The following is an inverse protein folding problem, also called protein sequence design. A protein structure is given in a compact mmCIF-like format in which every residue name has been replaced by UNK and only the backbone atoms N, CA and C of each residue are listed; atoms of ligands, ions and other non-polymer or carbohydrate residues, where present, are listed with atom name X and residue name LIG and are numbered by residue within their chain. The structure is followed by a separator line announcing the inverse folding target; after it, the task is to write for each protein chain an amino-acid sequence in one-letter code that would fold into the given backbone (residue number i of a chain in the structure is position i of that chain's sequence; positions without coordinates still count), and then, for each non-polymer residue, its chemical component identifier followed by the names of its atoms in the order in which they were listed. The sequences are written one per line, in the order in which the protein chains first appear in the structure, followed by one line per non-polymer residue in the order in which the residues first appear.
data_IF_680048378112
#
_entry.id   IF_680048378112
#
_cell.length_a   1.000
_cell.length_b   1.000
_cell.length_c   1.000
_cell.angle_alpha   90.00
_cell.angle_beta   90.00
_cell.angle_gamma   90.00
#
_symmetry.space_group_name_H-M   'P 1'
#
loop_
_entity.id
_entity.type
_entity.pdbx_description
1 polymer ?
#
# COMPACT_ATOMS: atom_id res chain seq x y z
N UNK A 1 -53.72 -30.84 -2.98
CA UNK A 1 -54.86 -30.55 -2.46
C UNK A 1 -55.11 -31.50 -1.29
N UNK A 2 -54.44 -31.66 -0.12
CA UNK A 2 -54.13 -30.76 0.84
C UNK A 2 -53.17 -30.62 2.29
N UNK A 3 -52.29 -30.47 2.62
CA UNK A 3 -51.99 -30.16 3.92
C UNK A 3 -51.22 -31.18 5.05
N UNK A 4 -50.21 -31.10 5.31
CA UNK A 4 -49.09 -30.38 5.81
C UNK A 4 -50.03 -30.36 7.32
N UNK A 5 -49.51 -30.93 8.38
CA UNK A 5 -49.32 -30.52 9.55
C UNK A 5 -49.22 -31.94 10.23
N UNK A 6 -48.02 -32.48 10.41
CA UNK A 6 -47.65 -33.87 11.69
C UNK A 6 -46.22 -33.94 11.76
N UNK A 7 -45.53 -33.00 11.79
CA UNK A 7 -43.85 -33.14 11.83
C UNK A 7 -43.42 -31.65 12.88
N UNK A 8 -43.93 -31.72 13.98
CA UNK A 8 -43.33 -30.76 14.97
C UNK A 8 -43.54 -31.33 16.38
N UNK A 9 -43.40 -31.95 16.79
CA UNK A 9 -43.04 -32.13 18.25
C UNK A 9 -42.40 -33.79 18.96
N UNK A 10 -40.68 -33.78 18.18
CA UNK A 10 -40.09 -34.60 19.47
C UNK A 10 -39.10 -33.54 19.66
N UNK A 11 -39.58 -32.65 20.68
CA UNK A 11 -38.36 -31.88 21.27
C UNK A 11 -38.01 -32.44 23.03
N UNK A 12 -37.15 -33.44 22.27
CA UNK A 12 -37.05 -34.17 23.95
C UNK A 12 -35.56 -35.00 23.69
N UNK A 13 -34.66 -35.03 22.72
CA UNK A 13 -32.91 -35.14 22.94
C UNK A 13 -32.15 -34.06 22.93
N UNK A 14 -32.49 -33.31 23.14
CA UNK A 14 -31.35 -31.69 23.82
C UNK A 14 -30.72 -32.49 25.17
N UNK A 15 -29.30 -33.23 24.74
CA UNK A 15 -28.70 -33.49 25.73
C UNK A 15 -27.63 -32.24 26.24
N UNK A 16 -28.02 -31.40 26.87
CA UNK A 16 -27.80 -29.78 27.16
C UNK A 16 -26.72 -29.81 27.26
N UNK A 17 -25.68 -30.33 27.92
CA UNK A 17 -24.57 -30.16 28.62
C UNK A 17 -23.06 -30.85 27.67
N UNK A 18 -23.02 -32.09 27.24
CA UNK A 18 -21.95 -32.52 26.98
C UNK A 18 -21.37 -32.13 25.76
N UNK A 19 -22.07 -31.33 24.63
CA UNK A 19 -21.47 -30.82 23.23
C UNK A 19 -21.32 -29.38 23.28
N UNK A 20 -21.57 -29.06 24.44
CA UNK A 20 -20.80 -27.47 24.36
C UNK A 20 -19.14 -27.52 25.20
N UNK A 21 -18.84 -28.40 24.80
CA UNK A 21 -16.84 -28.24 24.28
C UNK A 21 -16.42 -28.05 23.53
N UNK A 22 -17.37 -27.38 22.30
CA UNK A 22 -16.93 -26.51 21.00
C UNK A 22 -16.25 -25.23 21.65
N UNK A 23 -15.03 -25.56 21.96
CA UNK A 23 -14.05 -24.31 21.86
C UNK A 23 -14.47 -22.79 22.65
N UNK A 24 -14.56 -22.37 23.43
CA UNK A 24 -15.09 -20.87 23.63
C UNK A 24 -13.46 -20.57 23.50
N UNK A 25 -13.84 -20.05 22.00
CA UNK A 25 -12.36 -19.45 21.53
C UNK A 25 -12.48 -18.00 21.74
N UNK A 26 -12.27 -18.20 23.21
CA UNK A 26 -11.97 -16.40 23.73
C UNK A 26 -10.80 -15.32 22.68
N UNK A 27 -12.01 -14.68 22.07
CA UNK A 27 -11.07 -13.77 20.70
C UNK A 27 -11.12 -12.84 21.61
N UNK A 28 -9.23 -12.64 21.78
CA UNK A 28 -8.56 -12.06 22.70
C UNK A 28 -7.73 -10.84 21.80
N UNK A 29 -8.00 -9.35 22.01
CA UNK A 29 -7.61 -8.61 20.84
C UNK A 29 -6.13 -7.91 21.61
N UNK A 30 -5.02 -7.72 21.32
CA UNK A 30 -3.78 -6.99 21.74
C UNK A 30 -3.85 -6.09 21.43
N UNK A 31 -2.81 -5.30 22.47
CA UNK A 31 -2.64 -3.85 22.42
C UNK A 31 -1.48 -4.11 20.95
N UNK A 32 -0.45 -4.54 21.27
CA UNK A 32 0.39 -4.63 20.06
C UNK A 32 -0.05 -4.53 18.14
N UNK A 33 -1.46 -4.93 18.33
CA UNK A 33 -2.54 -4.52 17.01
C UNK A 33 -1.78 -2.89 16.75
N UNK A 34 -2.20 -2.22 17.35
CA UNK A 34 -2.56 -0.75 16.98
C UNK A 34 -0.59 -0.53 16.47
N UNK A 35 0.32 -1.49 17.35
CA UNK A 35 2.01 -1.38 17.14
C UNK A 35 2.11 -1.30 15.65
N UNK A 36 1.35 -2.48 15.24
CA UNK A 36 1.73 -2.77 13.62
C UNK A 36 0.83 -2.09 12.72
N UNK A 37 -0.35 -1.51 13.02
CA UNK A 37 -1.00 -0.22 12.20
C UNK A 37 -0.62 0.91 12.23
N UNK A 38 0.50 1.22 13.08
CA UNK A 38 0.87 2.41 13.12
C UNK A 38 2.30 2.35 12.32
N UNK A 39 2.88 1.25 12.47
CA UNK A 39 3.88 0.85 11.58
C UNK A 39 3.77 0.90 10.31
N UNK A 40 2.54 0.10 9.78
CA UNK A 40 1.74 0.40 8.31
C UNK A 40 1.78 1.75 7.73
N UNK A 41 1.28 2.36 8.71
CA UNK A 41 0.77 3.83 8.40
C UNK A 41 2.17 4.57 8.19
N UNK A 42 2.79 4.41 9.18
CA UNK A 42 4.56 5.45 8.74
C UNK A 42 4.96 4.85 7.56
N UNK A 43 4.70 3.17 7.21
CA UNK A 43 5.39 2.99 5.94
C UNK A 43 4.52 3.16 4.82
N UNK A 44 3.73 3.57 4.97
CA UNK A 44 2.61 4.27 3.85
C UNK A 44 2.94 5.50 3.56
N UNK A 45 3.22 6.27 4.51
CA UNK A 45 3.37 7.73 4.52
C UNK A 45 5.05 7.77 3.98
N UNK A 46 6.12 7.11 3.95
CA UNK A 46 7.32 6.76 3.32
C UNK A 46 6.87 6.42 1.98
N UNK A 47 5.99 5.39 1.59
CA UNK A 47 5.73 4.74 0.46
C UNK A 47 5.19 6.44 -0.50
N UNK A 48 4.45 7.15 0.13
CA UNK A 48 4.14 8.57 -0.88
C UNK A 48 4.95 9.32 -0.85
N UNK A 49 5.92 9.66 -0.34
CA UNK A 49 7.10 10.63 -0.08
C UNK A 49 7.74 9.74 -1.28
N UNK A 50 8.13 8.45 -1.41
CA UNK A 50 9.04 7.99 -2.53
C UNK A 50 8.21 8.15 -4.08
N UNK A 51 6.84 7.92 -3.81
CA UNK A 51 6.38 7.78 -5.02
C UNK A 51 6.50 9.28 -5.85
N UNK A 52 6.58 10.48 -5.17
CA UNK A 52 6.45 12.13 -5.32
C UNK A 52 7.43 12.69 -5.43
N UNK A 53 8.64 11.92 -5.31
CA UNK A 53 10.24 12.49 -4.80
C UNK A 53 10.35 13.48 -6.25
N UNK A 54 9.43 13.49 -7.34
CA UNK A 54 10.25 14.45 -8.35
C UNK A 54 8.81 15.58 -8.35
N UNK A 55 7.76 14.93 -8.21
CA UNK A 55 6.93 15.59 -8.46
C UNK A 55 6.06 17.27 -8.23
N UNK A 56 6.44 17.26 -7.11
CA UNK A 56 6.26 18.50 -6.39
C UNK A 56 7.27 19.83 -7.26
N UNK A 57 8.10 19.00 -7.50
CA UNK A 57 9.31 20.12 -8.10
C UNK A 57 9.98 19.70 -9.65
N UNK A 58 9.24 19.76 -10.29
CA UNK A 58 9.67 19.05 -11.76
C UNK A 58 10.13 19.72 -12.41
N UNK A 59 10.60 21.24 -12.82
CA UNK A 59 11.56 22.47 -13.03
C UNK A 59 12.69 21.70 -12.50
N UNK A 60 12.74 22.44 -11.39
CA UNK A 60 13.81 21.74 -10.68
C UNK A 60 14.67 20.46 -11.17
N UNK A 61 13.82 19.71 -10.68
CA UNK A 61 13.92 17.87 -11.67
C UNK A 61 14.16 17.77 -12.85
N UNK A 62 14.00 18.46 -13.96
CA UNK A 62 14.24 18.89 -15.22
C UNK A 62 15.71 19.29 -15.36
N UNK A 63 15.70 20.72 -14.50
CA UNK A 63 17.15 20.99 -14.60
C UNK A 63 18.43 19.88 -13.76
N UNK A 64 17.86 19.27 -12.97
CA UNK A 64 18.96 18.80 -12.20
C UNK A 64 19.44 17.68 -13.16
N UNK A 65 18.29 16.38 -13.70
CA UNK A 65 19.27 15.92 -14.97
C UNK A 65 19.00 16.54 -16.30
N UNK A 66 19.48 17.49 -17.03
CA UNK A 66 20.36 18.52 -17.73
C UNK A 66 19.00 18.46 -19.03
N UNK A 67 18.09 19.24 -18.21
CA UNK A 67 16.75 19.59 -18.99
C UNK A 67 15.92 18.62 -20.29
N UNK A 68 16.10 17.56 -19.18
CA UNK A 68 15.46 16.31 -20.28
C UNK A 68 13.66 16.80 -20.58
N UNK A 69 13.31 17.65 -19.84
CA UNK A 69 11.82 18.13 -19.94
C UNK A 69 10.83 17.27 -18.82
N UNK A 70 9.59 17.91 -19.13
CA UNK A 70 8.59 17.50 -18.19
C UNK A 70 8.22 16.09 -18.12
N UNK A 71 8.05 16.42 -19.58
CA UNK A 71 7.63 14.84 -20.24
C UNK A 71 8.20 13.26 -19.39
N UNK A 72 9.62 13.40 -19.03
CA UNK A 72 10.25 12.76 -18.97
C UNK A 72 10.31 12.50 -17.54
N UNK A 73 10.06 13.74 -16.64
CA UNK A 73 10.16 14.07 -15.23
C UNK A 73 9.01 12.72 -14.97
N UNK A 74 7.54 12.98 -15.51
CA UNK A 74 6.62 12.72 -15.68
C UNK A 74 6.27 11.33 -15.67
N UNK A 75 7.09 10.50 -16.35
CA UNK A 75 7.73 8.89 -16.26
C UNK A 75 7.85 8.37 -14.93
N UNK A 76 8.65 9.17 -13.95
CA UNK A 76 8.80 8.77 -12.74
C UNK A 76 7.41 8.52 -11.84
N UNK A 77 6.44 8.89 -12.09
CA UNK A 77 4.97 8.33 -11.69
C UNK A 77 4.37 7.51 -12.64
N UNK A 78 4.74 7.61 -13.81
CA UNK A 78 4.08 6.42 -14.58
C UNK A 78 4.37 5.60 -14.35
N UNK A 79 5.95 5.42 -13.98
CA UNK A 79 6.42 3.80 -13.20
C UNK A 79 5.60 2.90 -12.45
N UNK A 80 4.86 4.30 -10.96
CA UNK A 80 4.50 3.81 -10.12
C UNK A 80 3.13 3.12 -10.90
N UNK A 81 2.48 3.57 -11.29
CA UNK A 81 1.04 3.77 -12.06
C UNK A 81 1.16 1.84 -12.51
N UNK A 82 2.23 1.54 -13.56
CA UNK A 82 2.09 0.88 -14.45
C UNK A 82 3.06 -0.37 -13.68
N UNK A 83 3.82 -0.04 -12.71
CA UNK A 83 4.52 -1.36 -11.70
C UNK A 83 3.16 -1.83 -11.23
N UNK A 84 2.26 -0.91 -10.52
CA UNK A 84 1.21 -1.34 -9.57
C UNK A 84 -0.05 -2.39 -9.94
N UNK A 85 0.35 -2.28 -11.32
CA UNK A 85 -1.10 -3.79 -12.18
C UNK A 85 0.01 -5.05 -11.94
N UNK A 86 0.78 -4.83 -11.97
CA UNK A 86 1.47 -6.22 -11.82
C UNK A 86 1.86 -6.43 -10.02
N UNK A 87 2.52 -5.78 -9.73
CA UNK A 87 3.05 -5.79 -8.45
C UNK A 87 1.72 -5.87 -7.71
N UNK A 88 0.79 -5.51 -7.84
CA UNK A 88 -0.07 -5.27 -6.94
C UNK A 88 -1.08 -6.88 -6.64
N UNK A 89 -1.16 -7.37 -7.84
CA UNK A 89 -1.38 -8.85 -7.78
C UNK A 89 -0.91 -9.51 -6.95
N UNK A 90 0.92 -9.85 -7.54
CA UNK A 90 1.80 -9.96 -6.65
C UNK A 90 1.88 -10.12 -4.83
N UNK A 91 1.43 -8.89 -5.07
CA UNK A 91 1.40 -8.50 -3.24
C UNK A 91 0.44 -9.55 -2.64
N UNK A 92 -0.64 -9.73 -2.71
CA UNK A 92 -1.81 -10.53 -2.92
C UNK A 92 -1.48 -11.81 -2.46
N UNK A 93 -0.84 -12.08 -3.55
CA UNK A 93 -0.43 -13.66 -3.54
C UNK A 93 0.79 -14.32 -2.54
N UNK A 94 1.64 -13.20 -2.20
CA UNK A 94 2.89 -13.27 -1.21
C UNK A 94 2.10 -12.99 0.25
N UNK A 95 1.22 -12.53 0.72
CA UNK A 95 0.23 -12.94 1.57
C UNK A 95 -0.12 -14.10 1.78
N UNK A 96 -1.11 -14.32 1.10
CA UNK A 96 -1.63 -15.87 0.90
C UNK A 96 -0.30 -16.89 1.32
N UNK A 97 0.32 -17.11 0.38
CA UNK A 97 1.18 -18.18 0.26
C UNK A 97 2.32 -17.95 1.61
N UNK A 98 3.14 -16.85 1.71
CA UNK A 98 4.05 -16.56 2.64
C UNK A 98 3.44 -15.91 4.18
N UNK A 99 3.41 -15.02 3.97
CA UNK A 99 2.64 -14.06 5.21
C UNK A 99 2.28 -13.02 5.52
N UNK A 100 1.76 -12.13 5.11
CA UNK A 100 1.24 -10.44 5.94
C UNK A 100 2.55 -10.01 6.54
N UNK A 101 4.07 -10.59 7.36
CA UNK A 101 4.60 -10.03 7.77
C UNK A 101 5.97 -9.88 6.45
N UNK A 102 6.10 -10.90 6.25
CA UNK A 102 6.67 -10.84 5.27
C UNK A 102 6.70 -9.91 4.01
N UNK A 103 5.04 -10.02 3.58
CA UNK A 103 5.11 -8.53 2.70
C UNK A 103 5.57 -7.37 2.77
N UNK A 104 5.13 -7.25 4.03
CA UNK A 104 5.32 -5.39 4.60
C UNK A 104 7.08 -5.45 4.44
N UNK A 105 7.91 -6.79 4.90
CA UNK A 105 9.23 -6.95 5.09
C UNK A 105 10.13 -6.77 3.42
N UNK A 106 9.45 -7.24 2.40
CA UNK A 106 9.29 -7.08 0.94
C UNK A 106 9.15 -5.91 0.53
N UNK A 107 8.05 -5.33 0.95
CA UNK A 107 8.05 -4.10 0.46
C UNK A 107 8.92 -3.00 0.96
N UNK A 108 8.90 -2.90 2.26
CA UNK A 108 9.75 -1.78 3.06
C UNK A 108 11.32 -2.07 2.65
N UNK A 109 12.22 -3.00 2.51
CA UNK A 109 13.46 -3.99 1.83
C UNK A 109 13.35 -2.93 0.16
N UNK A 110 12.43 -3.25 -0.48
CA UNK A 110 12.66 -2.85 -1.76
C UNK A 110 12.58 -1.23 -2.19
N UNK A 111 11.27 -0.55 -1.24
CA UNK A 111 11.73 0.82 -1.15
C UNK A 111 12.91 1.56 -0.50
N UNK A 112 13.73 1.26 0.26
CA UNK A 112 14.62 1.45 0.99
C UNK A 112 15.74 1.50 -0.28
N UNK A 113 15.82 0.62 -0.75
CA UNK A 113 16.80 -0.34 -1.95
C UNK A 113 16.79 1.17 -2.84
N UNK A 114 15.62 1.14 -3.52
CA UNK A 114 15.33 2.04 -4.68
C UNK A 114 15.28 3.33 -3.95
N UNK A 115 15.23 3.65 -2.82
CA UNK A 115 15.41 5.32 -2.53
C UNK A 115 17.17 5.29 -2.11
N UNK A 116 17.61 4.49 -2.03
CA UNK A 116 19.07 4.85 -1.81
C UNK A 116 19.81 4.90 -3.26
N UNK A 117 19.11 3.65 -4.07
CA UNK A 117 19.62 4.01 -5.68
C UNK A 117 19.51 5.20 -6.61
N UNK A 118 18.36 5.91 -5.87
CA UNK A 118 17.93 7.22 -6.54
C UNK A 118 18.53 8.10 -5.54
N UNK A 119 19.50 8.37 -4.71
CA UNK A 119 20.43 9.02 -4.05
C UNK A 119 21.97 8.50 -4.45
N UNK A 120 22.18 7.56 -4.57
CA UNK A 120 23.21 7.61 -5.10
C UNK A 120 23.46 7.35 -6.93
N UNK A 121 22.41 7.95 -7.40
CA UNK A 121 22.18 8.52 -8.91
C UNK A 121 23.29 9.90 -8.76
N UNK A 122 23.18 10.54 -7.93
CA UNK A 122 23.67 12.18 -7.46
C UNK A 122 24.74 12.00 -7.58
N UNK A 123 25.97 10.98 -7.27
CA UNK A 123 27.50 10.58 -7.45
C UNK A 123 27.62 9.97 -9.31
N UNK A 124 26.48 9.52 -9.98
CA UNK A 124 26.76 9.42 -11.18
C UNK A 124 27.39 10.77 -12.08
N UNK A 125 28.02 11.39 -12.34
CA UNK A 125 28.90 11.77 -13.59
C UNK A 125 28.01 12.12 -15.00
N UNK A 126 27.65 11.00 -15.69
CA UNK A 126 27.25 10.78 -16.82
C UNK A 126 25.74 10.95 -16.51
N UNK A 127 25.21 12.42 -16.95
CA UNK A 127 23.78 12.47 -16.83
C UNK A 127 22.56 11.34 -17.48
N UNK A 128 22.76 10.49 -18.49
CA UNK A 128 22.06 9.74 -19.05
C UNK A 128 22.40 8.29 -17.65
N UNK A 129 23.50 8.00 -17.52
CA UNK A 129 23.44 7.20 -16.19
C UNK A 129 22.49 7.76 -14.98
N UNK A 130 23.19 8.41 -14.85
CA UNK A 130 22.25 9.35 -13.67
C UNK A 130 20.74 9.11 -13.57
N UNK A 131 20.06 9.68 -14.73
CA UNK A 131 18.82 9.45 -14.93
C UNK A 131 18.40 7.85 -14.70
N UNK A 132 18.92 7.42 -15.44
CA UNK A 132 18.58 5.49 -15.89
C UNK A 132 18.89 4.64 -14.65
N UNK A 133 19.64 5.33 -13.19
CA UNK A 133 20.12 5.18 -12.22
C UNK A 133 18.47 5.41 -11.01
N UNK A 134 18.36 6.56 -11.40
CA UNK A 134 16.98 7.12 -10.82
C UNK A 134 15.65 6.84 -11.06
N UNK A 135 16.03 6.52 -12.39
CA UNK A 135 14.45 5.38 -12.57
C UNK A 135 14.31 4.40 -12.28
N UNK A 136 15.66 3.55 -12.71
CA UNK A 136 15.51 2.13 -11.79
C UNK A 136 15.62 2.23 -10.35
N UNK A 137 15.76 3.06 -9.65
CA UNK A 137 15.78 3.28 -8.22
C UNK A 137 13.65 3.40 -8.05
N UNK A 138 13.38 4.08 -8.69
CA UNK A 138 12.15 4.51 -8.86
C UNK A 138 11.37 3.82 -9.53
N UNK A 139 11.10 2.96 -10.15
CA UNK A 139 10.58 1.27 -10.30
C UNK A 139 10.77 0.23 -9.27
N UNK A 140 11.91 0.05 -8.51
CA UNK A 140 11.95 -0.74 -7.13
C UNK A 140 10.98 -0.22 -6.58
N UNK A 141 11.04 1.27 -5.49
CA UNK A 141 10.23 2.16 -5.06
C UNK A 141 8.92 0.86 -5.35
N UNK A 142 8.97 1.43 -6.94
CA UNK A 142 6.89 0.90 -7.82
C UNK A 142 6.80 -0.52 -6.92
N UNK A 143 7.78 -1.32 -7.17
CA UNK A 143 7.26 -2.48 -7.14
C UNK A 143 7.09 -2.76 -5.57
N UNK A 144 7.83 -2.21 -4.46
CA UNK A 144 7.57 -2.01 -3.08
C UNK A 144 6.46 -1.79 -2.46
N UNK A 145 5.32 -0.58 -3.21
CA UNK A 145 4.83 -0.07 -2.83
C UNK A 145 3.35 -0.87 -3.02
N UNK A 146 2.65 -1.84 -3.45
CA UNK A 146 1.31 -2.26 -2.90
C UNK A 146 1.83 -3.32 -1.62
N UNK A 147 2.61 -3.94 -1.87
CA UNK A 147 3.22 -4.45 -0.30
C UNK A 147 3.07 -3.34 0.48
N UNK A 148 3.22 -2.42 0.78
CA UNK A 148 2.55 -1.74 1.86
C UNK A 148 1.19 -1.29 1.42
N UNK A 149 0.91 -0.67 0.54
CA UNK A 149 -0.34 -0.62 0.63
C UNK A 149 -1.42 -1.36 0.83
N UNK A 150 -1.45 -2.76 0.14
CA UNK A 150 -2.63 -2.94 0.19
C UNK A 150 -2.20 -4.09 1.39
N UNK A 151 -1.81 -4.16 2.02
CA UNK A 151 -1.95 -4.85 3.91
C UNK A 151 -2.44 -4.18 4.93
N UNK A 152 -3.79 -3.33 4.62
CA UNK A 152 -4.47 -2.28 5.39
C UNK A 152 -5.14 -3.55 5.64
N UNK A 153 -5.85 -4.06 4.31
CA UNK A 153 -6.83 -4.93 4.75
C UNK A 153 -6.56 -6.10 5.11
N UNK A 154 -5.92 -6.98 4.73
CA UNK A 154 -5.33 -8.63 5.64
C UNK A 154 -4.56 -8.03 6.47
N UNK A 155 -4.08 -7.08 6.93
CA UNK A 155 -3.49 -7.32 8.49
C UNK A 155 -5.11 -6.63 9.33
N UNK A 156 -5.74 -5.80 9.25
CA UNK A 156 -6.66 -5.79 9.78
C UNK A 156 -8.03 -6.66 9.87
N UNK A 157 -7.92 -7.46 8.88
CA UNK A 157 -8.32 -9.02 9.06
C UNK A 157 -8.28 -10.12 10.29
N UNK A 158 -6.21 -9.83 9.85
CA UNK A 158 -5.64 -10.76 10.89
C UNK A 158 -5.85 -10.21 12.37
N UNK A 159 -5.92 -8.97 12.75
CA UNK A 159 -5.31 -8.94 13.90
C UNK A 159 -6.63 -7.55 14.76
N UNK A 160 -7.85 -7.43 13.87
CA UNK A 160 -8.76 -6.67 14.49
C UNK A 160 -10.16 -7.56 14.90
N UNK A 161 -10.73 -7.04 15.49
CA UNK A 161 -12.37 -7.82 15.74
C UNK A 161 -13.39 -7.41 14.85
N UNK A 162 -14.64 -7.76 14.09
CA UNK A 162 -15.51 -7.60 12.96
C UNK A 162 -15.49 -5.82 13.11
N UNK A 163 -15.95 -5.41 14.74
CA UNK A 163 -16.38 -3.93 14.48
C UNK A 163 -14.88 -2.82 14.50
N UNK A 164 -13.66 -3.68 14.83
CA UNK A 164 -12.82 -2.74 14.51
C UNK A 164 -12.22 -2.74 13.36
N UNK A 165 -12.35 -3.74 12.19
CA UNK A 165 -11.76 -3.84 10.99
C UNK A 165 -11.82 -2.73 9.89
N UNK A 166 -13.11 -2.30 10.23
CA UNK A 166 -13.42 -1.37 9.14
C UNK A 166 -12.91 -0.20 9.52
N UNK A 167 -12.61 0.32 10.39
CA UNK A 167 -11.30 1.76 11.00
C UNK A 167 -10.07 1.22 10.58
N UNK A 168 -9.78 0.11 10.56
CA UNK A 168 -8.21 -0.59 10.61
C UNK A 168 -7.90 0.04 9.15
N UNK A 169 -8.83 -0.84 8.47
CA UNK A 169 -8.54 -1.16 6.83
C UNK A 169 -8.88 0.57 6.45
N UNK A 170 -8.72 1.80 6.87
CA UNK A 170 -9.53 2.41 6.73
C UNK A 170 -8.15 3.58 6.80
N UNK A 171 -7.49 3.24 7.78
CA UNK A 171 -6.17 4.01 8.17
C UNK A 171 -5.12 3.84 6.78
N UNK A 172 -4.84 2.47 6.30
CA UNK A 172 -3.78 2.71 5.09
C UNK A 172 -4.69 3.92 3.73
N UNK A 173 -5.59 4.01 3.40
CA UNK A 173 -5.89 5.09 2.73
C UNK A 173 -5.73 6.79 3.30
N UNK A 174 -5.89 7.08 4.44
CA UNK A 174 -6.02 8.16 5.29
C UNK A 174 -4.42 8.64 5.14
N UNK A 175 -3.69 7.37 5.41
CA UNK A 175 -1.87 7.80 5.83
C UNK A 175 -1.40 7.92 4.31
N UNK A 176 -1.51 7.45 3.24
CA UNK A 176 -1.58 7.43 2.42
C UNK A 176 -1.82 8.99 2.04
N UNK A 177 -2.65 9.59 2.04
CA UNK A 177 -2.98 11.01 1.63
C UNK A 177 -2.60 11.71 2.74
N UNK A 178 -2.04 11.52 3.94
CA UNK A 178 -1.28 12.22 4.71
C UNK A 178 0.34 12.34 3.81
N UNK A 179 0.74 11.24 3.48
CA UNK A 179 2.14 11.35 2.82
C UNK A 179 2.47 11.83 1.58
N UNK A 180 0.94 12.22 0.68
CA UNK A 180 0.61 12.63 -0.50
C UNK A 180 0.96 14.47 -0.13
N UNK A 181 0.11 14.55 1.12
CA UNK A 181 0.14 15.83 1.21
C UNK A 181 1.55 16.54 2.26
N UNK A 182 2.06 15.65 3.02
CA UNK A 182 3.41 15.49 3.16
C UNK A 182 4.80 16.03 2.33
N UNK A 183 4.55 15.03 1.11
CA UNK A 183 5.36 15.25 -0.34
C UNK A 183 4.82 16.52 -0.79
N UNK A 184 3.99 17.01 -0.81
CA UNK A 184 3.75 18.36 -1.85
C UNK A 184 4.32 19.34 -0.66
N UNK A 185 4.42 19.78 0.49
CA UNK A 185 4.81 20.65 1.26
C UNK A 185 6.58 20.56 1.29
N UNK A 186 6.91 19.34 1.70
CA UNK A 186 7.97 18.84 2.58
C UNK A 186 9.47 19.03 1.22
N UNK A 187 9.07 18.28 -0.13
CA UNK A 187 9.72 18.07 -0.91
C UNK A 187 10.09 19.95 -1.34
N UNK A 188 9.06 20.98 -1.85
CA UNK A 188 9.31 22.15 -2.38
C UNK A 188 10.26 22.93 -1.15
N UNK A 189 10.18 22.71 0.02
CA UNK A 189 10.82 23.33 1.62
C UNK A 189 12.02 23.03 1.52
N UNK A 190 12.06 21.84 1.03
CA UNK A 190 14.03 21.40 0.90
C UNK A 190 15.13 21.42 -0.60
N UNK A 191 14.12 21.32 -1.47
CA UNK A 191 14.84 21.28 -3.40
C UNK A 191 14.16 22.54 -3.41
N UNK A 192 14.76 24.09 -3.38
CA UNK A 192 14.97 25.58 -3.55
C UNK A 192 15.55 25.34 -4.67
N UNK A 193 16.65 24.86 -5.13
CA UNK A 193 17.28 24.51 -6.70
C UNK A 193 17.20 23.22 -6.98
N UNK A 194 18.29 22.84 -8.47
CA UNK A 194 18.47 21.98 -8.88
C UNK A 194 19.45 21.38 -8.19
N UNK A 195 20.56 21.84 -7.42
CA UNK A 195 21.56 21.28 -6.84
C UNK A 195 20.82 20.36 -5.51
N UNK A 196 20.47 21.05 -4.57
CA UNK A 196 19.66 21.01 -3.75
C UNK A 196 18.36 19.67 -3.88
N UNK A 197 18.53 18.91 -5.29
CA UNK A 197 17.69 18.03 -5.53
C UNK A 197 18.37 16.59 -5.00
N UNK A 198 19.59 16.72 -4.73
CA UNK A 198 20.47 15.39 -3.70
C UNK A 198 20.00 15.66 -2.53
N UNK A 199 19.69 16.57 -2.05
CA UNK A 199 19.58 16.29 -0.53
C UNK A 199 18.35 15.98 -0.26
N UNK A 200 16.94 16.60 -1.48
CA UNK A 200 15.85 16.09 -1.49
C UNK A 200 15.70 14.24 -1.40
N UNK A 201 16.57 13.70 -2.24
CA UNK A 201 16.76 12.33 -2.05
C UNK A 201 17.49 11.75 -1.04
N UNK A 202 18.16 12.52 -0.45
CA UNK A 202 18.80 11.66 0.54
C UNK A 202 17.83 11.78 2.20
N UNK A 203 16.96 12.87 1.87
CA UNK A 203 15.96 13.26 3.08
C UNK A 203 14.93 11.83 2.92
N UNK A 204 14.60 11.78 1.82
CA UNK A 204 13.84 10.45 1.10
C UNK A 204 14.01 9.43 1.43
N UNK A 205 15.48 9.12 1.42
CA UNK A 205 15.99 7.71 1.56
C UNK A 205 16.27 7.81 2.87
N UNK A 206 16.83 8.77 4.18
CA UNK A 206 16.85 8.58 5.71
C UNK A 206 15.47 8.21 5.74
N UNK A 207 14.35 9.36 5.55
CA UNK A 207 12.93 9.02 6.41
C UNK A 207 12.24 7.39 5.65
N UNK A 208 12.62 6.63 4.04
CA UNK A 208 12.13 5.38 4.19
C UNK A 208 13.05 4.87 5.03
N UNK A 209 14.18 4.59 5.12
CA UNK A 209 14.75 3.79 6.00
C UNK A 209 14.18 3.57 7.74
N UNK A 210 14.00 5.31 8.00
CA UNK A 210 13.56 5.30 9.82
C UNK A 210 12.03 4.62 9.69
N UNK A 211 11.36 4.67 8.85
CA UNK A 211 10.08 4.20 8.31
C UNK A 211 10.22 2.50 8.12
N UNK A 212 10.83 2.21 7.84
CA UNK A 212 11.33 0.51 7.79
C UNK A 212 12.04 -0.02 8.68
N UNK A 213 12.71 0.37 9.34
CA UNK A 213 13.31 -0.52 10.59
C UNK A 213 12.31 -0.80 12.01
N UNK A 214 11.32 -0.14 12.46
CA UNK A 214 10.21 -0.77 12.70
C UNK A 214 9.33 -2.18 12.05
N UNK A 215 9.39 -2.37 11.10
CA UNK A 215 8.98 -3.41 10.17
C UNK A 215 9.33 -4.59 10.51
N UNK A 216 10.46 -4.78 10.97
CA UNK A 216 11.20 -6.08 11.37
C UNK A 216 10.84 -6.38 12.62
N UNK A 217 10.40 -5.36 13.86
CA UNK A 217 9.70 -6.00 15.05
C UNK A 217 7.98 -6.16 14.71
N UNK A 218 7.54 -5.92 13.64
CA UNK A 218 6.08 -6.70 13.56
C UNK A 218 5.84 -8.27 13.98
N UNK A 219 4.66 -8.07 14.89
CA UNK A 219 4.95 -9.91 15.33
C UNK A 219 4.00 -10.73 14.05
N UNK A 220 4.49 -11.79 14.01
CA UNK A 220 4.42 -12.58 12.12
C UNK A 220 2.51 -12.78 12.45
N UNK A 221 2.06 -12.89 13.71
CA UNK A 221 0.61 -13.76 13.85
C UNK A 221 0.80 -13.57 15.23
N UNK A 222 -1.16 -13.03 15.63
CA UNK A 222 -1.77 -13.31 17.00
C UNK A 222 -1.63 -14.58 17.42
N UNK A 223 -1.28 -14.64 18.96
CA UNK A 223 -0.94 -16.20 19.91
C UNK A 223 -2.24 -16.65 19.57
N UNK A 224 -3.17 -15.73 19.55
CA UNK A 224 -5.00 -16.30 19.09
C UNK A 224 -5.71 -15.93 18.30
N UNK A 225 -6.10 -16.27 17.78
CA UNK A 225 -7.28 -15.69 16.17
C UNK A 225 -7.92 -14.79 16.82
N UNK A 226 -7.98 -13.10 16.43
CA UNK A 226 -8.80 -12.56 16.72
C UNK A 226 -10.35 -12.46 16.43
N UNK A 227 -10.64 -13.57 15.78
CA UNK A 227 -12.12 -13.69 15.16
C UNK A 227 -11.92 -15.08 14.63
N UNK A 228 -13.31 -15.31 14.10
CA UNK A 228 -13.73 -17.04 13.72
C UNK A 228 -13.28 -16.84 12.16
N UNK A 229 -13.07 -15.65 11.04
CA UNK A 229 -12.25 -15.26 10.34
C UNK A 229 -10.95 -15.54 10.20
N UNK A 230 -10.36 -15.95 11.11
CA UNK A 230 -8.83 -15.57 11.21
C UNK A 230 -8.34 -16.89 11.92
N UNK A 231 -9.48 -17.47 12.67
CA UNK A 231 -8.93 -19.22 12.90
C UNK A 231 -9.76 -20.34 12.47
N UNK A 232 -10.76 -20.12 11.30
CA UNK A 232 -10.53 -20.73 10.25
C UNK A 232 -9.80 -20.78 9.62
N UNK A 233 -9.16 -22.02 9.00
CA UNK A 233 -8.68 -22.30 7.89
C UNK A 233 -9.74 -22.55 6.71
N UNK A 234 -10.40 -21.58 6.29
CA UNK A 234 -11.27 -22.06 5.66
C UNK A 234 -10.95 -23.23 4.43
N UNK A 235 -12.06 -23.78 4.81
CA UNK A 235 -11.73 -25.68 3.57
C UNK A 235 -12.52 -25.16 1.87
N UNK A 236 -12.94 -24.18 2.65
CA UNK A 236 -13.82 -23.22 1.54
C UNK A 236 -12.98 -21.98 0.91
N UNK A 237 -11.53 -21.44 1.17
CA UNK A 237 -11.31 -20.70 0.35
C UNK A 237 -10.60 -20.89 -0.55
N UNK A 238 -11.39 -19.96 -1.64
CA UNK A 238 -10.82 -20.25 -2.91
C UNK A 238 -9.22 -19.92 -2.99
N UNK A 239 -8.19 -20.81 -3.78
CA UNK A 239 -6.93 -20.42 -4.58
C UNK A 239 -6.93 -18.98 -5.07
N UNK A 240 -5.54 -18.58 -4.72
CA UNK A 240 -5.72 -16.95 -5.68
C UNK A 240 -6.07 -17.14 -7.31
N UNK A 241 -5.35 -18.49 -7.92
CA UNK A 241 -5.93 -18.08 -9.02
C UNK A 241 -7.19 -18.24 -9.76
N UNK A 242 -8.18 -19.19 -8.38
CA UNK A 242 -9.48 -19.20 -8.46
C UNK A 242 -10.38 -17.96 -8.13
N UNK A 243 -9.99 -17.16 -6.93
CA UNK A 243 -10.50 -15.87 -7.41
C UNK A 243 -10.32 -15.02 -8.18
N UNK A 244 -9.14 -15.09 -8.53
CA UNK A 244 -8.89 -14.17 -9.99
C UNK A 244 -9.61 -14.43 -11.04
N UNK A 245 -10.03 -15.95 -11.57
CA UNK A 245 -10.62 -15.93 -12.93
C UNK A 245 -12.41 -15.79 -12.17
N UNK A 246 -12.81 -15.69 -10.68
CA UNK A 246 -14.29 -15.75 -10.73
C UNK A 246 -14.06 -13.78 -10.61
N UNK A 247 -13.00 -12.74 -10.08
CA UNK A 247 -13.05 -11.34 -10.35
C UNK A 247 -13.42 -11.53 -11.77
N UNK A 248 -12.40 -12.12 -12.69
CA UNK A 248 -12.37 -11.13 -14.31
C UNK A 248 -13.73 -11.81 -14.59
N UNK A 249 -14.40 -12.98 -14.49
CA UNK A 249 -15.49 -13.82 -14.60
C UNK A 249 -17.06 -12.78 -14.59
N UNK A 250 -16.69 -11.57 -13.13
CA UNK A 250 -17.98 -11.43 -12.80
C UNK A 250 -18.13 -9.94 -13.33
N UNK A 251 -19.36 -9.64 -13.92
CA UNK A 251 -19.69 -8.47 -14.63
C UNK A 251 -19.87 -7.30 -13.65
N UNK A 252 -20.79 -7.29 -12.53
CA UNK A 252 -20.45 -6.21 -11.46
C UNK A 252 -19.45 -5.69 -11.10
N UNK A 253 -18.10 -7.02 -10.95
CA UNK A 253 -16.83 -6.40 -9.92
C UNK A 253 -15.90 -6.09 -11.75
N UNK A 254 -16.26 -6.22 -12.98
CA UNK A 254 -15.77 -5.49 -14.08
C UNK A 254 -15.86 -3.94 -14.26
N UNK A 255 -17.18 -3.73 -13.81
CA UNK A 255 -18.02 -2.10 -13.91
C UNK A 255 -17.37 -1.33 -12.81
N UNK A 256 -17.44 -2.29 -11.42
CA UNK A 256 -16.80 -1.05 -10.40
C UNK A 256 -15.09 -1.00 -10.56
N UNK A 257 -14.33 -2.33 -11.13
CA UNK A 257 -13.20 -1.86 -11.26
C UNK A 257 -12.77 -1.22 -12.51
N UNK A 258 -13.96 -0.73 -13.96
CA UNK A 258 -13.44 0.51 -14.89
C UNK A 258 -13.87 1.48 -14.13
N UNK A 259 -14.74 2.06 -13.48
CA UNK A 259 -15.53 2.87 -12.72
C UNK A 259 -14.22 3.47 -11.88
N UNK A 260 -13.79 2.89 -11.01
CA UNK A 260 -12.85 3.01 -9.58
C UNK A 260 -11.60 3.31 -10.38
N UNK A 261 -11.52 2.51 -11.77
CA UNK A 261 -9.61 2.73 -12.20
C UNK A 261 -9.59 4.06 -13.23
N UNK A 262 -10.96 4.51 -13.45
CA UNK A 262 -11.17 6.06 -14.14
C UNK A 262 -10.91 6.85 -12.89
N UNK A 263 -11.77 6.78 -11.50
CA UNK A 263 -11.83 7.71 -10.92
C UNK A 263 -9.94 7.65 -10.18
N UNK A 264 -9.79 6.91 -10.07
CA UNK A 264 -8.04 6.43 -9.55
C UNK A 264 -7.08 7.30 -10.45
N UNK A 265 -7.39 6.88 -11.87
CA UNK A 265 -6.58 7.36 -12.93
C UNK A 265 -6.65 9.22 -12.92
N UNK A 266 -7.41 9.00 -13.00
CA UNK A 266 -7.83 10.70 -12.96
C UNK A 266 -7.55 11.63 -11.51
N UNK A 267 -7.17 11.63 -10.80
CA UNK A 267 -7.07 11.66 -9.00
C UNK A 267 -5.56 11.74 -8.92
N UNK A 268 -5.18 10.13 -9.74
CA UNK A 268 -3.54 10.23 -9.54
C UNK A 268 -2.83 11.35 -10.56
N UNK A 269 -3.22 11.68 -11.89
CA UNK A 269 -3.30 12.48 -13.11
C UNK A 269 -3.12 14.02 -12.10
N UNK A 270 -3.99 14.32 -11.94
CA UNK A 270 -3.63 15.19 -11.35
C UNK A 270 -3.63 15.56 -10.29
N UNK A 271 -2.69 14.94 -9.35
CA UNK A 271 -1.72 14.98 -8.12
C UNK A 271 -0.22 15.49 -8.72
N UNK A 272 -0.04 14.42 -9.91
CA UNK A 272 1.24 14.10 -10.38
C UNK A 272 1.76 15.46 -11.89
N UNK A 273 0.63 16.26 -12.32
CA UNK A 273 0.61 17.40 -12.95
C UNK A 273 0.72 18.44 -12.18
N UNK A 274 -0.40 18.41 -10.51
CA UNK A 274 -0.66 19.66 -10.21
C UNK A 274 0.40 21.18 -10.14
N UNK A 275 1.51 20.49 -10.39
CA UNK A 275 2.37 21.76 -10.39
C UNK A 275 2.59 22.33 -11.40
N UNK A 276 2.62 21.37 -12.87
CA UNK A 276 2.66 21.73 -14.16
C UNK A 276 0.93 22.58 -14.64
N UNK A 277 0.10 22.56 -14.10
CA UNK A 277 -1.69 22.59 -14.16
C UNK A 277 -1.57 24.05 -13.93
N UNK A 278 -0.81 24.46 -12.21
CA UNK A 278 -0.70 25.55 -11.71
C UNK A 278 0.12 26.40 -11.97
N UNK A 279 1.35 26.23 -12.51
CA UNK A 279 2.61 27.05 -12.85
C UNK A 279 2.69 28.53 -13.76
N UNK A 280 1.42 28.22 -15.21
CA UNK A 280 1.08 29.68 -15.69
C UNK A 280 0.66 30.21 -15.40
N UNK A 281 -0.31 29.97 -13.79
CA UNK A 281 -1.52 31.60 -13.35
C UNK A 281 -0.33 32.11 -11.84
N UNK A 282 0.78 32.03 -12.05
CA UNK A 282 1.99 32.33 -11.29
C UNK A 282 1.14 31.80 -9.89
N UNK A 283 0.47 30.88 -9.56
CA UNK A 283 0.05 30.13 -8.22
C UNK A 283 1.33 29.51 -7.11
N UNK A 284 2.71 29.32 -8.04
CA UNK A 284 3.55 28.55 -7.47
C UNK A 284 4.89 29.24 -6.48
N UNK A 285 4.76 28.50 -5.92
CA UNK A 285 5.52 28.79 -3.81
C UNK A 285 6.79 29.75 -4.67
N UNK A 286 6.69 31.19 -5.10
CA UNK A 286 8.17 31.76 -4.70
C UNK A 286 8.00 32.78 -3.41
#
# INVERSE_FOLDING_TARGET
MDHTAHQLDDRKSWHGDEDLEELSFIFKTYKIRFFGLAVIALSNIASSLNWLAVAPVPDYASQYFNNIGLTTINWFSNVFMLTYLVAGPASSWVYEHWSIKMGIIIGAVLQAIGAWMRYFSSFVNDPTGRLALAIIGQTICAIGQPFILNVCTPYAALWFSADGRGTASMVGGITNSIGMAIASLIIPAIVTDASSMNLGFLVIACVTTGCALPVFFIPKKPKTPPSYSASSKNKFALTFAQSLRELFTNWNFLIIMVSFGILCGLASAFTSLLTQIVGPYNIGVD
#
